data_IF_686773865123
#
_entry.id   IF_686773865123
#
_cell.length_a   1.000
_cell.length_b   1.000
_cell.length_c   1.000
_cell.angle_alpha   90.00
_cell.angle_beta   90.00
_cell.angle_gamma   90.00
#
_symmetry.space_group_name_H-M   'P 1'
#
loop_
_entity.id
_entity.type
_entity.pdbx_description
1 polymer ?
#
# COMPACT_ATOMS: atom_id res chain seq x y z
N UNK A 1 -32.84 4.56 -8.15
CA UNK A 1 -31.32 3.63 -8.27
C UNK A 1 -30.95 4.31 -9.43
N UNK A 2 -29.68 5.29 -8.82
CA UNK A 2 -28.71 5.78 -10.02
C UNK A 2 -27.69 4.60 -10.22
N UNK A 3 -27.63 3.98 -11.75
CA UNK A 3 -26.48 2.91 -11.97
C UNK A 3 -25.57 3.32 -11.79
N UNK A 4 -24.13 2.63 -11.48
CA UNK A 4 -23.05 3.01 -11.35
C UNK A 4 -22.20 3.92 -12.53
N UNK A 5 -22.80 4.00 -13.30
CA UNK A 5 -22.50 4.45 -14.98
C UNK A 5 -22.98 5.84 -14.78
N UNK A 6 -24.10 6.49 -13.70
CA UNK A 6 -24.50 7.64 -13.77
C UNK A 6 -23.16 8.61 -13.09
N UNK A 7 -22.69 7.85 -11.60
CA UNK A 7 -21.93 8.32 -11.06
C UNK A 7 -20.61 8.67 -11.67
N UNK A 8 -19.88 8.09 -13.05
CA UNK A 8 -18.91 8.19 -13.63
C UNK A 8 -19.12 9.41 -14.09
N UNK A 9 -19.93 9.58 -14.76
CA UNK A 9 -20.47 10.90 -15.92
C UNK A 9 -20.27 12.43 -15.14
N UNK A 10 -20.28 12.07 -13.79
CA UNK A 10 -20.03 13.60 -12.55
C UNK A 10 -18.95 14.10 -12.54
N UNK A 11 -18.00 12.70 -12.49
CA UNK A 11 -16.41 12.75 -11.34
C UNK A 11 -15.40 12.31 -12.33
N UNK A 12 -15.33 11.75 -13.64
CA UNK A 12 -14.63 11.39 -14.33
C UNK A 12 -13.46 9.88 -13.46
N UNK A 13 -14.38 9.35 -13.08
CA UNK A 13 -14.67 8.11 -11.64
C UNK A 13 -14.88 7.03 -12.19
N UNK A 14 -14.62 5.80 -12.55
CA UNK A 14 -15.07 4.77 -13.04
C UNK A 14 -15.50 3.99 -11.33
N UNK A 15 -16.66 3.42 -11.22
CA UNK A 15 -17.46 2.79 -9.74
C UNK A 15 -17.52 1.48 -9.84
N UNK A 16 -17.38 0.70 -9.53
CA UNK A 16 -17.24 -1.09 -9.28
C UNK A 16 -17.79 -1.79 -8.01
N UNK A 17 -18.71 -2.29 -7.98
CA UNK A 17 -19.26 -3.36 -7.01
C UNK A 17 -18.07 -4.41 -5.93
N UNK A 18 -17.39 -4.62 -6.77
CA UNK A 18 -16.12 -5.75 -6.72
C UNK A 18 -14.83 -5.26 -7.45
N UNK A 19 -13.66 -6.04 -7.26
CA UNK A 19 -11.90 -6.07 -7.24
C UNK A 19 -12.07 -6.69 -8.93
N UNK A 20 -13.38 -6.86 -9.98
CA UNK A 20 -12.96 -7.32 -11.03
C UNK A 20 -11.92 -6.50 -12.04
N UNK A 21 -12.26 -5.65 -11.53
CA UNK A 21 -11.48 -3.94 -12.81
C UNK A 21 -9.98 -4.03 -12.94
N UNK A 22 -8.94 -5.01 -11.59
CA UNK A 22 -7.66 -5.02 -11.06
C UNK A 22 -7.16 -5.78 -12.34
N UNK A 23 -7.16 -5.63 -13.42
CA UNK A 23 -6.65 -6.52 -14.50
C UNK A 23 -5.23 -6.01 -14.55
N UNK A 24 -4.33 -6.51 -15.32
CA UNK A 24 -2.95 -6.68 -15.61
C UNK A 24 -2.55 -4.86 -16.27
N UNK A 25 -3.35 -4.61 -17.38
CA UNK A 25 -2.98 -2.92 -17.82
C UNK A 25 -3.54 -2.05 -16.97
N UNK A 26 -5.07 -1.98 -15.91
CA UNK A 26 -4.60 -0.93 -15.13
C UNK A 26 -3.59 -0.95 -13.85
N UNK A 27 -3.23 -2.34 -13.18
CA UNK A 27 -2.25 -2.59 -12.47
C UNK A 27 -0.75 -2.13 -13.20
N UNK A 28 -0.76 -1.80 -14.46
CA UNK A 28 0.52 -1.84 -15.31
C UNK A 28 0.92 0.04 -15.00
N UNK A 29 -0.21 0.55 -15.28
CA UNK A 29 -0.54 2.09 -15.12
C UNK A 29 -0.19 3.05 -13.93
N UNK A 30 0.90 3.97 -14.47
CA UNK A 30 1.90 4.72 -13.71
C UNK A 30 0.93 5.52 -11.97
N UNK A 31 0.13 5.83 -12.25
CA UNK A 31 -0.77 6.43 -11.22
C UNK A 31 -2.02 5.53 -11.12
N UNK A 32 -2.83 5.22 -10.07
CA UNK A 32 -3.77 4.83 -9.80
C UNK A 32 -4.23 4.91 -8.60
N UNK A 33 -5.21 5.34 -8.10
CA UNK A 33 -6.16 4.94 -6.72
C UNK A 33 -7.07 4.13 -6.64
N UNK A 34 -7.49 3.50 -5.64
CA UNK A 34 -9.00 2.65 -5.19
C UNK A 34 -9.34 3.29 -3.98
N UNK A 35 -10.77 3.84 -3.86
CA UNK A 35 -11.34 4.05 -2.57
C UNK A 35 -12.58 3.08 -2.49
N UNK A 36 -12.93 2.77 -1.24
CA UNK A 36 -14.29 1.61 -0.86
C UNK A 36 -15.27 3.04 -0.50
N UNK A 37 -16.23 3.41 -0.91
CA UNK A 37 -17.23 4.33 -0.42
C UNK A 37 -18.73 3.75 -0.21
N UNK A 38 -19.26 4.32 0.83
CA UNK A 38 -20.76 3.85 1.02
C UNK A 38 -21.47 3.73 -0.62
N UNK A 39 -22.18 3.47 -0.99
CA UNK A 39 -23.49 3.13 -2.20
C UNK A 39 -24.42 3.52 -1.57
N UNK A 40 -25.15 5.05 -2.00
CA UNK A 40 -26.22 5.69 -1.60
C UNK A 40 -27.49 5.08 -1.82
N UNK A 41 -27.79 4.37 -1.23
CA UNK A 41 -29.47 3.59 -0.97
C UNK A 41 -29.40 1.99 -0.67
N UNK A 42 -27.96 1.72 -0.59
CA UNK A 42 -28.40 -0.09 -0.36
C UNK A 42 -26.84 -0.15 1.52
N UNK A 43 -27.55 -0.65 1.96
CA UNK A 43 -26.35 -1.23 2.67
C UNK A 43 -24.82 -1.60 2.17
N UNK A 44 -24.32 -1.05 1.02
CA UNK A 44 -23.53 -1.95 0.41
C UNK A 44 -22.40 -0.99 0.16
N UNK A 45 -21.14 -1.18 -0.65
CA UNK A 45 -20.30 -0.60 -0.98
C UNK A 45 -19.72 -0.01 -2.44
N UNK A 46 -19.20 0.37 -3.18
CA UNK A 46 -18.62 0.58 -4.73
C UNK A 46 -16.98 0.65 -4.49
N UNK A 47 -16.61 0.51 -5.05
CA UNK A 47 -15.23 0.65 -5.24
C UNK A 47 -14.96 2.37 -6.26
N UNK A 48 -14.65 3.39 -6.02
CA UNK A 48 -13.62 4.50 -6.99
C UNK A 48 -12.72 3.95 -7.34
N UNK A 49 -12.42 3.96 -8.28
CA UNK A 49 -11.37 4.11 -8.88
C UNK A 49 -11.18 4.86 -9.98
N UNK A 50 -9.98 5.87 -9.64
CA UNK A 50 -9.39 6.85 -10.60
C UNK A 50 -8.36 6.64 -11.32
N UNK A 51 -7.80 6.87 -12.61
CA UNK A 51 -6.57 6.92 -13.27
C UNK A 51 -6.55 8.00 -14.07
N UNK A 52 -4.98 8.60 -14.41
CA UNK A 52 -5.27 9.36 -15.91
C UNK A 52 -5.55 9.23 -16.95
N UNK A 53 -5.83 8.05 -17.53
CA UNK A 53 -5.84 7.02 -18.17
C UNK A 53 -7.66 7.67 -18.53
N UNK A 54 -8.55 7.49 -17.85
CA UNK A 54 -9.56 7.60 -17.27
C UNK A 54 -9.85 9.67 -17.38
N UNK A 55 -9.09 9.89 -18.05
CA UNK A 55 -8.93 11.46 -17.47
C UNK A 55 -9.30 12.33 -15.97
N UNK A 56 -8.98 11.21 -15.23
CA UNK A 56 -9.44 11.17 -13.99
C UNK A 56 -8.06 12.23 -13.31
N UNK A 57 -8.81 13.19 -12.47
CA UNK A 57 -7.49 14.06 -11.96
C UNK A 57 -6.90 13.54 -10.72
N UNK A 58 -6.40 12.44 -10.87
CA UNK A 58 -5.78 12.10 -8.97
C UNK A 58 -4.91 13.32 -8.30
N UNK A 59 -5.41 13.79 -7.67
CA UNK A 59 -5.18 14.74 -7.01
C UNK A 59 -3.02 14.14 -5.90
N UNK A 60 -2.66 13.70 -6.65
CA UNK A 60 -1.16 13.19 -6.10
C UNK A 60 -0.69 14.54 -5.39
N UNK A 61 -0.46 14.38 -3.58
CA UNK A 61 -0.14 15.66 -3.30
C UNK A 61 1.49 15.08 -2.98
N UNK A 62 2.31 16.76 -3.25
CA UNK A 62 3.64 16.89 -3.26
C UNK A 62 4.22 15.51 -2.21
N UNK A 63 3.53 15.61 -0.96
CA UNK A 63 4.09 14.63 0.33
C UNK A 63 4.19 13.07 -0.01
N UNK A 64 2.83 12.73 -1.04
CA UNK A 64 3.11 11.55 -1.22
C UNK A 64 4.30 11.03 -2.05
N UNK A 65 4.98 11.84 -2.85
CA UNK A 65 5.88 11.47 -3.53
C UNK A 65 7.49 11.77 -2.85
N UNK A 66 7.12 12.72 -1.85
CA UNK A 66 8.35 13.17 -0.91
C UNK A 66 8.74 11.32 0.04
N UNK A 67 7.67 11.17 0.62
CA UNK A 67 7.53 9.86 1.19
C UNK A 67 7.89 8.92 0.68
N UNK A 68 7.18 8.28 -0.46
CA UNK A 68 7.98 7.96 -1.55
C UNK A 68 9.57 7.72 -1.72
N UNK A 69 9.87 8.75 -2.45
CA UNK A 69 11.30 8.95 -2.23
C UNK A 69 12.16 8.19 -0.85
N UNK A 70 11.78 8.74 0.42
CA UNK A 70 12.43 8.68 1.44
C UNK A 70 12.66 7.31 1.82
N UNK A 71 11.36 6.81 1.00
CA UNK A 71 11.36 4.90 1.26
C UNK A 71 11.97 4.38 0.60
N UNK A 72 12.50 4.43 -0.59
CA UNK A 72 13.59 4.34 -1.60
C UNK A 72 14.81 4.58 -0.56
N UNK A 73 15.07 5.78 -0.16
CA UNK A 73 16.30 5.78 0.46
C UNK A 73 16.40 4.75 1.47
N UNK A 74 15.54 4.98 2.68
CA UNK A 74 15.13 3.76 3.86
C UNK A 74 15.55 2.22 3.24
N UNK A 75 15.04 1.98 2.16
CA UNK A 75 15.56 0.15 1.79
C UNK A 75 16.39 0.37 1.74
N UNK A 76 17.62 0.80 0.83
CA UNK A 76 18.91 0.92 1.23
C UNK A 76 19.57 0.19 2.00
N UNK A 77 19.02 0.37 3.77
CA UNK A 77 19.31 0.05 4.68
C UNK A 77 19.35 -1.52 5.04
N UNK A 78 18.41 -1.85 3.78
CA UNK A 78 18.66 -3.59 4.11
C UNK A 78 19.86 -4.04 3.71
N UNK A 79 19.68 -5.56 4.37
CA UNK A 79 20.99 -6.25 3.76
C UNK A 79 20.74 -7.07 2.74
N UNK A 80 19.40 -7.47 2.17
CA UNK A 80 18.95 -8.59 1.72
C UNK A 80 19.45 -8.25 0.39
N UNK A 81 19.51 -8.56 -0.71
CA UNK A 81 20.47 -9.11 -1.94
C UNK A 81 19.31 -9.12 -3.23
N UNK A 82 18.37 -9.72 -2.86
CA UNK A 82 17.25 -10.16 -4.06
C UNK A 82 16.48 -8.53 -3.80
N UNK A 83 16.40 -8.34 -3.16
CA UNK A 83 15.28 -7.21 -2.56
C UNK A 83 15.47 -5.96 -1.59
N UNK A 84 15.47 -4.90 -1.50
CA UNK A 84 15.47 -4.21 -0.50
C UNK A 84 14.01 -3.11 -0.90
N UNK A 85 13.45 -3.27 0.57
CA UNK A 85 12.06 -2.76 0.40
C UNK A 85 12.08 -2.11 2.12
N UNK A 86 11.53 -0.52 1.92
CA UNK A 86 11.57 0.38 2.56
C UNK A 86 10.47 0.92 3.08
N UNK A 87 9.97 0.50 3.88
CA UNK A 87 8.28 1.55 4.27
C UNK A 87 8.50 2.59 5.33
N UNK A 88 8.06 3.29 5.47
CA UNK A 88 7.32 4.71 6.35
C UNK A 88 5.74 4.29 7.11
N UNK A 89 5.49 4.80 8.09
CA UNK A 89 4.15 4.93 8.58
C UNK A 89 4.13 6.79 8.68
N UNK A 90 3.27 7.06 8.57
CA UNK A 90 3.02 8.86 8.78
C UNK A 90 1.45 8.73 9.08
N UNK A 91 1.64 9.67 10.17
CA UNK A 91 0.18 10.30 10.71
C UNK A 91 0.32 11.94 10.84
N UNK A 92 -0.64 12.25 10.48
CA UNK A 92 -0.30 14.02 11.04
C UNK A 92 0.78 14.68 10.20
N UNK A 93 1.21 14.00 9.46
CA UNK A 93 2.40 14.80 8.55
C UNK A 93 3.78 14.15 9.20
N UNK A 94 3.76 14.04 10.14
CA UNK A 94 4.94 12.89 10.78
C UNK A 94 4.99 11.70 10.73
N UNK A 95 6.67 11.25 10.08
CA UNK A 95 6.92 9.71 10.66
C UNK A 95 7.02 9.54 11.74
N UNK A 96 5.87 8.34 12.18
CA UNK A 96 6.19 7.74 13.40
C UNK A 96 6.67 6.71 13.60
N UNK A 97 7.03 5.92 12.57
CA UNK A 97 8.00 4.49 12.53
C UNK A 97 8.15 4.50 10.74
N UNK A 98 8.93 3.62 10.90
CA UNK A 98 9.89 3.09 9.68
C UNK A 98 10.09 2.12 9.58
N UNK A 99 10.57 0.95 8.20
CA UNK A 99 11.07 -0.11 8.48
C UNK A 99 11.77 -0.58 7.26
N UNK A 100 12.35 -1.36 7.27
CA UNK A 100 13.24 -2.33 6.01
C UNK A 100 13.61 -3.41 6.11
N UNK A 101 13.02 -4.27 4.81
CA UNK A 101 13.25 -5.57 5.17
C UNK A 101 14.45 -6.39 5.43
N UNK A 102 14.77 -7.04 6.04
CA UNK A 102 15.72 -7.52 7.06
C UNK A 102 15.59 -9.09 8.30
N UNK A 103 16.58 -9.11 8.84
CA UNK A 103 16.57 -10.15 10.21
C UNK A 103 16.41 -9.17 11.10
N UNK A 104 15.21 -10.11 12.40
CA UNK A 104 15.39 -9.69 13.39
C UNK A 104 16.52 -9.35 14.12
N UNK A 105 16.24 -8.17 15.28
CA UNK A 105 17.35 -7.37 16.21
C UNK A 105 17.75 -9.11 16.94
N UNK A 106 19.23 -9.00 16.77
CA UNK A 106 19.70 -10.20 17.47
C UNK A 106 20.35 -11.34 16.33
N UNK A 107 19.82 -11.39 15.56
CA UNK A 107 20.34 -12.27 14.52
C UNK A 107 21.15 -11.90 13.02
N UNK A 108 21.98 -12.37 12.41
CA UNK A 108 22.96 -12.03 11.41
C UNK A 108 22.50 -11.70 10.79
N UNK A 109 22.59 -10.65 9.98
CA UNK A 109 22.32 -9.88 8.42
C UNK A 109 22.28 -10.54 7.44
N UNK A 110 21.71 -11.64 7.25
CA UNK A 110 21.72 -12.72 6.28
C UNK A 110 20.45 -13.14 5.65
N UNK A 111 20.06 -12.40 4.63
CA UNK A 111 18.35 -12.32 4.32
C UNK A 111 17.73 -13.76 3.34
N UNK A 112 19.26 -14.19 2.77
CA UNK A 112 18.89 -15.31 1.12
C UNK A 112 19.89 -17.10 1.82
N UNK A 113 19.39 -17.60 1.54
CA UNK A 113 20.58 -19.08 1.33
C UNK A 113 20.80 -19.05 0.36
N UNK A 114 22.06 -20.00 0.66
CA UNK A 114 23.69 -19.89 -0.14
C UNK A 114 22.70 -20.34 -2.22
N UNK A 115 21.23 -21.02 -2.02
CA UNK A 115 20.48 -21.00 -3.26
C UNK A 115 20.06 -19.89 -3.51
N UNK A 116 19.96 -18.64 -2.84
CA UNK A 116 19.23 -17.42 -2.81
C UNK A 116 17.75 -17.32 -2.90
N UNK A 117 17.49 -18.31 -2.16
CA UNK A 117 16.05 -18.00 -1.33
C UNK A 117 16.48 -17.25 -0.07
N UNK A 118 15.03 -16.56 0.07
CA UNK A 118 14.58 -15.67 1.04
C UNK A 118 14.54 -16.55 2.23
N UNK A 119 15.31 -16.56 3.82
CA UNK A 119 15.02 -16.82 4.58
C UNK A 119 13.64 -16.92 5.49
N UNK A 120 13.13 -18.14 5.87
CA UNK A 120 11.98 -17.87 6.42
C UNK A 120 11.60 -16.86 7.89
N UNK A 121 12.41 -16.70 8.79
CA UNK A 121 12.70 -15.23 9.80
C UNK A 121 12.73 -13.86 9.22
N UNK A 122 13.17 -13.83 7.93
CA UNK A 122 13.40 -12.18 7.31
C UNK A 122 12.10 -11.30 7.29
N UNK A 123 11.68 -10.44 8.63
CA UNK A 123 10.89 -9.65 8.66
C UNK A 123 10.87 -8.15 7.17
N UNK A 124 9.73 -8.09 6.63
CA UNK A 124 9.30 -7.64 5.04
C UNK A 124 9.12 -6.26 6.39
N UNK A 125 9.64 -5.05 5.09
CA UNK A 125 9.75 -3.94 5.65
C UNK A 125 8.58 -2.96 6.67
N UNK A 126 7.39 -3.60 6.17
CA UNK A 126 5.57 -3.25 6.55
C UNK A 126 5.70 -4.03 8.08
N UNK A 127 6.04 -5.59 8.33
CA UNK A 127 6.36 -5.89 9.40
C UNK A 127 6.92 -4.88 10.07
N UNK A 128 8.32 -4.80 9.98
CA UNK A 128 9.12 -4.46 10.60
C UNK A 128 8.87 -3.14 11.16
N UNK A 129 8.29 -2.27 10.27
CA UNK A 129 7.69 -0.85 10.77
C UNK A 129 6.28 -0.47 11.69
N UNK A 130 5.59 -1.72 11.70
CA UNK A 130 4.26 -1.53 12.52
C UNK A 130 4.47 -2.86 13.82
N UNK A 131 5.75 -3.49 13.77
CA UNK A 131 6.23 -3.66 15.16
C UNK A 131 6.68 -2.85 15.64
N UNK A 132 7.93 -1.85 15.26
CA UNK A 132 8.65 -1.07 16.29
C UNK A 132 7.81 0.19 17.06
N UNK A 133 6.16 0.25 15.88
CA UNK A 133 5.24 0.87 17.08
C UNK A 133 5.01 0.34 18.56
N UNK A 134 5.14 -1.02 18.46
CA UNK A 134 4.33 -1.65 19.69
C UNK A 134 5.41 -1.42 20.75
N UNK A 135 6.44 -0.91 20.47
CA UNK A 135 7.61 -0.47 21.47
C UNK A 135 7.53 0.86 22.08
N UNK A 136 6.71 1.85 21.68
CA UNK A 136 5.93 3.12 21.55
C UNK A 136 5.04 3.15 22.17
N UNK A 137 4.66 4.44 22.49
CA UNK A 137 3.16 5.25 22.66
C UNK A 137 2.58 5.63 21.75
N UNK A 138 3.10 5.90 20.48
CA UNK A 138 2.08 6.32 19.30
C UNK A 138 1.56 4.49 18.47
N UNK A 139 0.29 5.11 18.34
CA UNK A 139 -0.77 3.82 17.75
C UNK A 139 -0.59 4.68 16.10
N UNK A 140 -0.63 3.28 15.08
CA UNK A 140 -0.59 3.40 13.66
C UNK A 140 -2.44 3.71 13.13
N UNK A 141 -3.44 3.56 13.77
CA UNK A 141 -4.78 3.98 13.80
C UNK A 141 -4.95 5.22 13.26
N UNK A 142 -5.23 5.23 11.64
CA UNK A 142 -5.62 6.58 11.05
C UNK A 142 -4.79 6.65 10.14
N UNK A 143 -3.36 6.44 9.97
CA UNK A 143 -2.06 6.74 9.44
C UNK A 143 -2.09 6.19 8.11
N UNK A 144 -1.17 6.58 7.26
CA UNK A 144 -0.65 6.38 5.89
C UNK A 144 0.59 5.76 5.69
N UNK A 145 0.61 4.84 4.91
CA UNK A 145 2.02 3.33 4.63
C UNK A 145 2.37 3.90 3.53
N UNK A 146 3.62 4.63 3.51
CA UNK A 146 4.30 4.50 2.09
C UNK A 146 5.41 3.46 1.95
N UNK A 147 5.04 2.17 1.10
CA UNK A 147 6.37 1.42 0.93
C UNK A 147 7.02 1.32 -0.65
N UNK A 148 7.96 1.09 -0.80
CA UNK A 148 8.80 0.43 -2.52
C UNK A 148 7.67 -0.08 -3.34
N UNK A 149 7.34 -1.41 -2.45
CA UNK A 149 6.55 -2.36 -3.26
C UNK A 149 4.62 -2.36 -2.30
N UNK A 150 4.18 -3.05 -3.51
CA UNK A 150 2.65 -3.55 -3.11
C UNK A 150 2.91 -4.55 -1.81
N UNK A 151 1.80 -4.30 -0.51
CA UNK A 151 2.54 -5.12 0.38
C UNK A 151 2.14 -6.86 -0.24
N UNK A 152 2.70 -7.67 0.44
CA UNK A 152 2.17 -8.97 0.49
C UNK A 152 1.24 -9.79 1.21
N UNK A 153 0.50 -10.39 0.84
CA UNK A 153 -0.66 -10.70 1.86
C UNK A 153 -1.11 -10.87 3.44
N UNK A 154 0.39 -11.54 3.54
CA UNK A 154 0.79 -11.57 5.10
C UNK A 154 0.98 -10.31 5.84
N UNK A 155 1.90 -9.19 5.22
CA UNK A 155 1.82 -7.85 5.32
C UNK A 155 0.40 -7.18 5.49
N UNK A 156 -0.73 -7.40 4.61
CA UNK A 156 -1.84 -6.92 4.34
C UNK A 156 -2.85 -7.18 5.25
N UNK A 157 -2.84 -8.47 6.35
CA UNK A 157 -3.26 -8.22 7.35
C UNK A 157 -2.85 -7.81 8.68
N UNK A 158 -1.49 -7.32 8.48
CA UNK A 158 -0.88 -6.36 9.40
C UNK A 158 -1.74 -5.04 9.44
N UNK A 159 -1.46 -4.66 8.16
CA UNK A 159 -1.96 -3.00 7.84
C UNK A 159 -3.30 -3.08 8.29
N UNK A 160 -4.52 -3.82 8.30
CA UNK A 160 -5.75 -4.03 8.28
C UNK A 160 -5.93 -3.88 9.57
N UNK A 161 -4.92 -4.72 10.69
CA UNK A 161 -5.28 -4.65 11.81
C UNK A 161 -4.92 -3.67 12.54
N UNK A 162 -3.60 -3.13 12.22
CA UNK A 162 -3.07 -2.01 12.79
C UNK A 162 -3.54 -0.63 12.41
N UNK A 163 -4.79 -0.67 11.85
CA UNK A 163 -5.94 0.06 11.83
C UNK A 163 -4.90 1.55 11.16
N UNK A 164 -4.36 1.41 9.94
CA UNK A 164 -3.53 1.89 8.93
C UNK A 164 -4.83 2.24 7.48
N UNK A 165 -5.00 3.44 7.42
CA UNK A 165 -6.37 3.55 6.38
C UNK A 165 -5.60 3.67 5.29
N UNK A 166 -4.60 4.22 4.48
CA UNK A 166 -3.66 4.14 3.52
C UNK A 166 -3.02 4.03 3.52
N UNK A 167 -2.77 3.35 1.65
CA UNK A 167 -1.59 2.34 1.43
C UNK A 167 -0.86 2.89 0.14
N UNK A 168 0.46 3.71 0.36
CA UNK A 168 1.15 4.01 -0.58
C UNK A 168 2.38 3.62 -1.48
N UNK A 169 2.31 3.04 -2.55
CA UNK A 169 3.53 2.76 -3.18
C UNK A 169 4.11 2.64 -4.51
N UNK A 170 5.52 2.27 -5.01
CA UNK A 170 5.66 1.99 -6.21
C UNK A 170 5.13 1.34 -7.12
N UNK A 171 5.92 -0.13 -6.63
CA UNK A 171 5.53 -1.08 -8.21
C UNK A 171 4.67 -1.90 -7.00
N UNK A 172 3.61 -2.50 -8.02
CA UNK A 172 3.11 -3.83 -7.61
C UNK A 172 4.02 -4.84 -7.55
N UNK A 173 4.12 -5.89 -6.12
CA UNK A 173 4.62 -6.95 -5.81
C UNK A 173 4.03 -8.14 -6.57
N UNK A 174 4.39 -9.07 -7.21
CA UNK A 174 3.93 -10.08 -7.73
C UNK A 174 2.41 -10.28 -8.19
N UNK A 175 1.78 -10.50 -7.18
CA UNK A 175 -0.04 -10.66 -7.82
C UNK A 175 -0.57 -9.80 -7.18
N UNK A 176 -1.58 -9.49 -7.59
CA UNK A 176 -2.90 -8.28 -7.23
C UNK A 176 -3.51 -8.83 -6.03
N UNK A 177 -3.87 -10.28 -5.59
CA UNK A 177 -4.50 -9.97 -4.20
C UNK A 177 -4.73 -9.66 -3.10
N UNK A 178 -3.13 -9.35 -2.72
CA UNK A 178 -3.01 -8.37 -1.46
C UNK A 178 -3.76 -6.99 -2.01
N UNK A 179 -3.80 -6.48 -2.91
CA UNK A 179 -4.21 -5.23 -3.78
C UNK A 179 -5.62 -5.13 -2.89
N UNK A 180 -6.72 -6.47 -3.64
CA UNK A 180 -8.17 -6.97 -3.39
C UNK A 180 -8.30 -6.69 -2.14
N UNK A 181 -7.37 -7.43 -1.06
CA UNK A 181 -7.87 -7.58 0.28
C UNK A 181 -7.66 -6.50 0.91
N UNK A 182 -6.68 -5.70 0.78
CA UNK A 182 -6.80 -4.37 1.46
C UNK A 182 -7.93 -2.70 1.34
N UNK A 183 -8.46 -3.21 -0.49
CA UNK A 183 -9.36 -2.91 -1.28
C UNK A 183 -10.81 -2.79 -0.17
N UNK A 184 -10.93 -4.47 -0.17
CA UNK A 184 -12.16 -4.95 0.47
C UNK A 184 -12.48 -4.21 1.83
N UNK A 185 -11.27 -4.22 2.51
CA UNK A 185 -11.13 -3.99 3.92
C UNK A 185 -11.04 -2.54 4.14
N UNK A 186 -11.48 -1.58 3.03
CA UNK A 186 -11.77 -0.11 3.09
C UNK A 186 -10.49 0.73 3.33
N UNK A 187 -9.17 0.34 2.74
CA UNK A 187 -7.82 1.20 2.74
C UNK A 187 -7.92 1.44 1.92
N UNK A 188 -8.24 3.28 1.50
CA UNK A 188 -7.36 3.79 0.28
C UNK A 188 -6.12 3.26 0.03
N UNK A 189 -5.74 2.73 -1.52
CA UNK A 189 -5.02 2.91 -2.01
C UNK A 189 -4.28 3.40 -3.41
N UNK A 190 -2.98 3.45 -3.23
CA UNK A 190 -2.76 5.04 -4.32
C UNK A 190 -1.10 4.38 -4.69
N UNK A 191 -1.06 3.77 -6.10
CA UNK A 191 0.21 3.79 -6.60
C UNK A 191 0.62 4.96 -7.37
N UNK A 192 2.38 5.07 -7.41
CA UNK A 192 2.70 6.33 -8.20
C UNK A 192 4.07 6.06 -8.24
N UNK A 193 4.11 5.11 -9.52
CA UNK A 193 5.48 5.14 -10.18
C UNK A 193 6.76 6.01 -10.43
N UNK A 194 7.97 5.70 -10.15
CA UNK A 194 8.92 6.90 -10.33
C UNK A 194 8.67 7.70 -11.27
#
# INVERSE_FOLDING_TARGET
MISPEKYTEAINTKHYENTEFLDDDFLSLDIWRIIKIPYHNANGFVYEVSSPADNSNIAVDQRDRIYLEMSNVWAKNSYCKRMQVGCLIVKNKSIISDGYNGSPTGFPNICESDDNITLPYILHAEANAITKLAKGTQGSEGSTLYVTLSPCFECSKLIIQSGIKRVVFTEVYRKPESIYFLAEAGIEILKISK
#
